data_IF_533059264378
#
_entry.id   IF_533059264378
#
_cell.length_a   1.000
_cell.length_b   1.000
_cell.length_c   1.000
_cell.angle_alpha   90.00
_cell.angle_beta   90.00
_cell.angle_gamma   90.00
#
_symmetry.space_group_name_H-M   'P 1'
#
loop_
_entity.id
_entity.type
_entity.pdbx_description
1 polymer ?
#
# COMPACT_ATOMS: atom_id res chain seq x y z
N UNK A 1 15.66 -16.86 50.29
CA UNK A 1 15.42 -15.75 49.27
C UNK A 1 13.87 -15.62 49.07
N UNK A 2 13.14 -15.42 49.28
CA UNK A 2 11.97 -15.05 48.44
C UNK A 2 11.45 -13.81 47.22
N UNK A 3 11.54 -14.67 46.05
CA UNK A 3 11.49 -13.55 45.13
C UNK A 3 9.57 -13.09 45.12
N UNK A 4 9.53 -11.94 45.16
CA UNK A 4 8.82 -10.73 44.59
C UNK A 4 8.02 -10.84 43.71
N UNK A 5 6.70 -11.26 43.19
CA UNK A 5 6.12 -10.88 42.30
C UNK A 5 5.78 -9.55 42.30
N UNK A 6 6.39 -8.82 41.47
CA UNK A 6 5.63 -7.51 40.67
C UNK A 6 4.65 -8.27 40.41
N UNK A 7 3.25 -7.34 40.68
CA UNK A 7 2.05 -6.76 40.06
C UNK A 7 2.18 -6.55 39.01
N UNK A 8 1.42 -6.40 37.54
CA UNK A 8 1.49 -6.21 36.73
C UNK A 8 0.27 -4.81 36.93
N UNK A 9 -0.35 -4.42 38.22
CA UNK A 9 -1.17 -3.26 38.05
C UNK A 9 0.26 -2.34 38.68
N UNK A 10 0.90 -2.36 39.11
CA UNK A 10 2.08 -1.25 39.14
C UNK A 10 3.19 -0.52 38.46
N UNK A 11 2.88 -1.20 36.99
CA UNK A 11 3.45 -0.88 36.34
C UNK A 11 3.06 0.50 35.36
N UNK A 12 1.19 0.57 35.37
CA UNK A 12 0.51 0.93 34.95
C UNK A 12 0.60 3.19 35.58
N UNK A 13 0.29 2.90 36.68
CA UNK A 13 0.88 4.19 37.88
C UNK A 13 1.64 5.12 37.77
N UNK A 14 3.10 5.05 36.95
CA UNK A 14 4.00 6.06 37.16
C UNK A 14 4.53 6.84 36.02
N UNK A 15 2.85 7.16 35.83
CA UNK A 15 3.52 8.16 34.83
C UNK A 15 2.60 9.63 34.76
N UNK A 16 2.73 10.43 36.26
CA UNK A 16 1.88 11.60 36.09
C UNK A 16 2.80 12.60 36.61
N UNK A 17 3.76 13.24 36.25
CA UNK A 17 4.46 14.39 36.59
C UNK A 17 4.00 15.80 35.78
N UNK A 18 3.30 16.42 36.40
CA UNK A 18 2.53 17.42 35.40
C UNK A 18 3.79 18.56 35.14
N UNK A 19 3.99 19.17 34.00
CA UNK A 19 4.66 20.54 33.91
C UNK A 19 3.97 21.38 32.88
N UNK A 20 2.87 22.40 33.86
CA UNK A 20 1.70 23.49 33.39
C UNK A 20 3.08 24.49 32.66
N UNK A 21 2.59 24.36 31.34
CA UNK A 21 3.19 25.81 30.67
C UNK A 21 2.39 26.66 30.11
N UNK A 22 2.00 27.96 30.78
CA UNK A 22 1.22 28.63 30.72
C UNK A 22 1.47 28.92 28.30
N UNK A 23 0.66 29.06 27.89
CA UNK A 23 0.41 29.38 26.57
C UNK A 23 -0.13 30.34 26.14
N UNK A 24 0.46 31.80 25.92
CA UNK A 24 0.17 32.71 25.24
C UNK A 24 -0.75 32.37 23.93
N UNK A 25 -2.04 32.55 23.85
CA UNK A 25 -3.01 32.38 22.80
C UNK A 25 -2.85 33.23 21.51
N UNK A 26 -2.73 33.22 20.54
CA UNK A 26 -2.33 33.72 19.12
C UNK A 26 -3.57 33.52 18.20
N UNK A 27 -4.07 34.53 17.65
CA UNK A 27 -5.70 34.55 17.27
C UNK A 27 -5.48 33.05 16.20
N UNK A 28 -5.75 32.55 15.87
CA UNK A 28 -6.24 31.62 15.00
C UNK A 28 -6.97 32.17 13.58
N UNK A 29 -6.25 32.43 12.22
CA UNK A 29 -6.66 32.81 11.43
C UNK A 29 -7.26 31.59 10.71
N UNK A 30 -8.66 31.18 10.94
CA UNK A 30 -9.30 30.21 9.87
C UNK A 30 -9.66 30.08 8.73
N UNK A 31 -8.58 29.26 7.96
CA UNK A 31 -8.15 29.08 6.36
C UNK A 31 -10.22 28.40 6.30
N UNK A 32 -10.63 28.96 4.92
CA UNK A 32 -11.43 28.21 4.28
C UNK A 32 -11.56 26.93 4.44
N UNK A 33 -12.81 26.49 5.34
CA UNK A 33 -12.57 24.69 4.63
C UNK A 33 -12.87 24.10 3.29
N UNK A 34 -12.39 23.35 2.61
CA UNK A 34 -12.50 22.55 1.66
C UNK A 34 -13.68 21.65 2.03
N UNK A 35 -14.71 22.60 1.63
CA UNK A 35 -16.20 21.69 1.91
C UNK A 35 -15.81 19.97 1.03
N UNK A 36 -16.29 19.49 2.57
CA UNK A 36 -16.67 17.96 1.73
C UNK A 36 -17.18 17.70 0.70
N UNK A 37 -16.38 16.80 -0.02
CA UNK A 37 -17.27 16.54 -1.88
C UNK A 37 -17.90 15.74 -1.50
N UNK A 38 -19.76 16.11 -1.66
CA UNK A 38 -20.70 15.49 -1.21
C UNK A 38 -20.42 14.04 -2.20
N UNK A 39 -21.09 13.22 -1.43
CA UNK A 39 -21.06 11.65 -2.14
C UNK A 39 -19.84 11.47 -3.37
N UNK A 40 -19.15 10.88 -3.03
CA UNK A 40 -18.08 10.73 -3.94
C UNK A 40 -18.89 9.26 -4.59
N UNK A 41 -18.16 9.47 -6.31
CA UNK A 41 -18.90 8.89 -7.21
C UNK A 41 -17.87 8.19 -7.37
N UNK A 42 -17.00 7.39 -6.12
CA UNK A 42 -16.18 6.16 -6.60
C UNK A 42 -16.57 4.60 -7.22
N UNK A 43 -17.78 4.99 -7.57
CA UNK A 43 -18.82 3.78 -8.76
C UNK A 43 -19.21 2.27 -7.75
N UNK A 44 -19.77 1.93 -8.58
CA UNK A 44 -19.97 0.92 -7.94
C UNK A 44 -19.36 -0.60 -8.09
N UNK A 45 -19.42 -1.39 -6.73
CA UNK A 45 -18.23 -2.31 -6.41
C UNK A 45 -18.81 -3.82 -8.01
N UNK A 46 -17.38 -3.79 -8.44
CA UNK A 46 -17.51 -4.73 -9.93
C UNK A 46 -16.89 -6.12 -8.99
N UNK A 47 -16.85 -7.56 -9.91
CA UNK A 47 -16.58 -8.54 -9.65
C UNK A 47 -15.55 -9.53 -11.13
N UNK A 48 -14.89 -9.87 -11.41
CA UNK A 48 -14.01 -10.15 -12.73
C UNK A 48 -13.25 -11.45 -11.77
N UNK A 49 -13.92 -12.35 -12.76
CA UNK A 49 -12.95 -13.42 -12.66
C UNK A 49 -11.61 -14.11 -13.63
N UNK A 50 -10.71 -14.33 -13.43
CA UNK A 50 -9.13 -14.74 -13.37
C UNK A 50 -9.39 -16.05 -13.41
N UNK A 51 -8.28 -16.62 -13.52
CA UNK A 51 -7.68 -18.17 -13.20
C UNK A 51 -8.19 -18.36 -11.69
N UNK A 52 -7.65 -17.74 -11.11
CA UNK A 52 -7.10 -17.80 -9.47
C UNK A 52 -8.55 -17.33 -8.95
N UNK A 53 -8.39 -16.35 -8.94
CA UNK A 53 -9.30 -15.26 -8.34
C UNK A 53 -10.69 -14.70 -9.23
N UNK A 54 -11.90 -14.45 -8.08
CA UNK A 54 -12.62 -13.22 -8.37
C UNK A 54 -12.40 -12.24 -7.38
N UNK A 55 -12.29 -11.09 -8.37
CA UNK A 55 -11.35 -9.97 -8.01
C UNK A 55 -12.20 -9.08 -7.67
N UNK A 56 -12.50 -8.60 -6.73
CA UNK A 56 -13.14 -7.43 -6.48
C UNK A 56 -12.69 -5.96 -7.34
N UNK A 57 -13.38 -5.23 -7.43
CA UNK A 57 -12.76 -3.58 -8.08
C UNK A 57 -13.96 -2.72 -8.67
N UNK A 58 -13.47 -1.74 -8.07
CA UNK A 58 -14.31 -0.59 -8.38
C UNK A 58 -13.85 0.07 -9.68
N UNK A 59 -14.38 0.93 -10.78
CA UNK A 59 -14.09 1.64 -12.36
C UNK A 59 -14.89 2.86 -12.13
N UNK A 60 -14.03 3.85 -12.48
CA UNK A 60 -14.32 5.12 -12.51
C UNK A 60 -14.25 5.94 -14.10
N UNK A 61 -14.73 6.87 -14.43
CA UNK A 61 -14.48 7.54 -15.69
C UNK A 61 -14.96 6.78 -16.96
N UNK A 62 -14.69 6.92 -18.15
CA UNK A 62 -15.74 6.32 -19.53
C UNK A 62 -14.38 5.37 -19.67
N UNK A 63 -15.50 4.47 -20.04
CA UNK A 63 -15.06 2.80 -20.33
C UNK A 63 -14.36 2.91 -21.23
N UNK A 64 -14.38 3.97 -22.43
CA UNK A 64 -13.55 3.60 -23.86
C UNK A 64 -11.80 4.70 -23.37
N UNK A 65 -12.07 5.53 -22.07
CA UNK A 65 -11.12 5.67 -21.73
C UNK A 65 -9.47 5.70 -21.75
N UNK A 66 -8.53 5.76 -21.70
CA UNK A 66 -6.89 5.44 -21.87
C UNK A 66 -7.22 4.88 -20.22
N UNK A 67 -6.86 3.54 -19.91
CA UNK A 67 -6.57 2.69 -18.58
C UNK A 67 -5.56 2.89 -17.53
N UNK A 68 -6.24 3.12 -16.49
CA UNK A 68 -4.99 3.76 -15.33
C UNK A 68 -5.92 2.19 -14.16
N UNK A 69 -4.74 1.58 -13.88
CA UNK A 69 -4.83 0.55 -12.97
C UNK A 69 -4.05 1.68 -11.15
N UNK A 70 -4.98 1.46 -10.51
CA UNK A 70 -4.59 1.93 -8.87
C UNK A 70 -4.59 0.74 -7.59
N UNK A 71 -3.06 0.89 -7.44
CA UNK A 71 -3.06 -0.35 -6.07
C UNK A 71 -2.87 0.39 -4.82
N UNK A 72 -3.82 -0.33 -4.40
CA UNK A 72 -3.39 0.16 -2.48
C UNK A 72 -2.67 -0.32 -1.91
N UNK A 73 -2.37 -0.85 -0.90
CA UNK A 73 -1.17 -1.28 0.06
C UNK A 73 -1.88 -2.07 1.61
N UNK A 74 -1.20 -2.63 2.33
CA UNK A 74 -1.08 -2.41 3.79
C UNK A 74 -1.32 -1.72 4.24
N UNK A 75 -2.17 -1.83 5.56
CA UNK A 75 -3.53 -2.08 5.57
C UNK A 75 -4.34 -1.53 5.46
N UNK A 76 -4.74 -0.73 4.23
CA UNK A 76 -5.50 -0.04 3.10
C UNK A 76 -6.27 -1.02 2.69
N UNK A 77 -7.02 -0.49 1.48
CA UNK A 77 -7.43 -0.71 0.30
C UNK A 77 -8.23 -0.01 -0.59
N UNK A 78 -9.00 -0.06 -1.60
CA UNK A 78 -9.44 0.81 -2.66
C UNK A 78 -9.96 2.06 -2.36
N UNK A 79 -10.44 2.46 -0.74
CA UNK A 79 -10.63 3.67 -0.82
C UNK A 79 -9.43 4.80 -0.18
N UNK A 80 -7.99 3.94 -0.46
CA UNK A 80 -6.79 4.98 -0.69
C UNK A 80 -7.32 5.37 -2.15
N UNK A 81 -8.07 5.64 -3.07
CA UNK A 81 -7.95 6.23 -4.18
C UNK A 81 -9.24 6.62 -4.64
N UNK A 82 -10.18 6.97 -2.97
CA UNK A 82 -11.52 7.13 -3.38
C UNK A 82 -11.73 8.84 -4.06
N UNK A 83 -10.85 9.78 -3.83
CA UNK A 83 -10.69 10.91 -4.32
C UNK A 83 -10.17 11.25 -5.29
N UNK A 84 -8.85 10.12 -5.87
CA UNK A 84 -7.78 10.19 -7.19
C UNK A 84 -9.26 9.39 -8.16
N UNK A 85 -9.83 8.61 -8.05
CA UNK A 85 -10.30 8.04 -8.81
C UNK A 85 -11.43 8.63 -9.84
N UNK A 86 -12.43 10.01 -9.30
CA UNK A 86 -12.85 10.73 -10.17
C UNK A 86 -12.38 11.70 -10.64
N UNK A 87 -11.24 12.45 -9.81
CA UNK A 87 -10.29 13.32 -10.59
C UNK A 87 -9.96 13.05 -12.15
N UNK A 88 -9.33 11.69 -11.84
CA UNK A 88 -9.27 10.55 -12.92
C UNK A 88 -10.11 10.28 -14.11
N UNK A 89 -11.21 10.29 -13.71
CA UNK A 89 -12.32 9.96 -13.91
C UNK A 89 -12.97 10.88 -15.18
N UNK A 90 -12.97 12.15 -14.54
CA UNK A 90 -13.23 13.47 -14.85
C UNK A 90 -12.13 13.95 -15.71
N UNK A 91 -10.78 13.40 -16.12
CA UNK A 91 -9.88 13.80 -16.87
C UNK A 91 -10.40 12.73 -18.11
N UNK A 92 -10.81 11.94 -18.20
CA UNK A 92 -11.35 11.11 -19.59
C UNK A 92 -11.02 9.94 -19.56
N UNK A 93 -10.21 8.79 -18.33
CA UNK A 93 -9.29 8.08 -17.84
C UNK A 93 -10.35 6.82 -17.67
N UNK A 94 -10.39 5.90 -18.10
CA UNK A 94 -11.02 4.64 -17.04
C UNK A 94 -9.90 3.84 -15.94
N UNK A 95 -10.53 4.26 -14.99
CA UNK A 95 -9.88 4.22 -13.77
C UNK A 95 -10.10 2.92 -13.00
N UNK A 96 -9.61 1.75 -12.74
CA UNK A 96 -9.78 0.29 -11.93
C UNK A 96 -9.04 0.49 -11.00
N UNK A 97 -9.78 0.27 -10.01
CA UNK A 97 -9.04 -0.05 -8.20
C UNK A 97 -8.90 -1.41 -8.14
N UNK A 98 -8.61 -2.33 -7.79
CA UNK A 98 -8.89 -3.82 -7.50
C UNK A 98 -8.85 -3.72 -5.98
N UNK A 99 -9.67 -4.63 -5.49
CA UNK A 99 -8.97 -5.08 -4.16
C UNK A 99 -8.03 -5.98 -4.60
N UNK A 100 -7.26 -6.32 -3.62
CA UNK A 100 -5.70 -7.10 -4.06
C UNK A 100 -6.14 -8.26 -3.04
N UNK A 101 -5.39 -9.67 -3.96
CA UNK A 101 -5.66 -10.80 -2.76
C UNK A 101 -5.57 -10.79 -1.54
N UNK A 102 -6.76 -11.22 -0.56
CA UNK A 102 -7.02 -11.25 0.35
C UNK A 102 -7.88 -9.76 1.11
N UNK A 103 -7.86 -9.14 0.01
CA UNK A 103 -9.03 -7.98 0.35
C UNK A 103 -10.15 -7.56 -0.03
N UNK A 104 -11.25 -6.96 1.32
CA UNK A 104 -12.32 -6.94 0.30
C UNK A 104 -13.30 -8.01 -0.16
N UNK A 105 -13.92 -7.63 -1.12
CA UNK A 105 -14.48 -8.58 -1.95
C UNK A 105 -13.87 -9.85 -2.65
N UNK A 106 -12.47 -9.49 -3.00
CA UNK A 106 -11.83 -10.58 -4.10
C UNK A 106 -11.82 -12.04 -3.11
N UNK A 107 -11.65 -12.88 -3.67
CA UNK A 107 -11.87 -14.31 -3.35
C UNK A 107 -10.97 -15.75 -3.90
N UNK A 108 -10.32 -16.59 -3.56
CA UNK A 108 -9.85 -17.64 -4.17
C UNK A 108 -11.00 -18.58 -5.48
N UNK A 109 -11.06 -19.06 -6.05
CA UNK A 109 -11.65 -19.44 -6.92
C UNK A 109 -11.85 -21.08 -6.38
N UNK A 110 -10.47 -21.54 -5.39
CA UNK A 110 -10.69 -22.84 -5.31
C UNK A 110 -9.83 -22.82 -3.20
N UNK A 111 -10.56 -23.61 -2.99
CA UNK A 111 -9.44 -24.34 -1.57
C UNK A 111 -8.61 -24.65 -1.67
N UNK A 112 -8.13 -25.29 -2.56
CA UNK A 112 -6.90 -25.62 -3.03
C UNK A 112 -5.78 -24.47 -3.52
N UNK A 113 -6.09 -23.49 -4.18
CA UNK A 113 -5.06 -22.47 -4.49
C UNK A 113 -4.85 -22.07 -2.86
N UNK A 114 -3.47 -22.14 -2.87
CA UNK A 114 -1.91 -21.91 -1.56
C UNK A 114 -2.54 -20.17 -1.53
N UNK A 115 -2.38 -19.84 -0.35
CA UNK A 115 -2.70 -18.43 0.48
C UNK A 115 -1.58 -18.03 0.84
N UNK A 116 -1.05 -17.31 -1.00
CA UNK A 116 0.70 -17.31 -1.02
C UNK A 116 0.43 -15.47 -1.35
N UNK A 117 1.42 -14.55 -0.56
CA UNK A 117 1.51 -13.13 -0.18
C UNK A 117 2.90 -12.75 -0.82
N UNK A 118 3.64 -13.79 -1.66
CA UNK A 118 4.79 -13.52 -1.82
C UNK A 118 4.89 -12.65 -3.10
N UNK A 119 5.89 -11.74 -3.70
CA UNK A 119 6.25 -10.31 -4.33
C UNK A 119 5.35 -10.63 -5.77
N UNK A 120 5.96 -11.60 -6.77
CA UNK A 120 5.56 -11.97 -8.36
C UNK A 120 4.42 -12.06 -8.12
N UNK A 121 3.33 -13.03 -7.55
CA UNK A 121 1.95 -13.16 -7.71
C UNK A 121 1.26 -12.33 -7.19
N UNK A 122 1.60 -11.10 -6.44
CA UNK A 122 0.55 -9.87 -6.88
C UNK A 122 1.11 -9.22 -8.37
N UNK A 123 2.13 -9.45 -8.34
CA UNK A 123 2.16 -8.76 -10.31
C UNK A 123 1.60 -9.94 -10.84
N UNK A 124 1.47 -11.01 -11.15
CA UNK A 124 0.58 -11.60 -11.97
C UNK A 124 -1.09 -11.57 -11.58
N UNK A 125 -1.30 -11.46 -10.74
CA UNK A 125 -3.04 -11.32 -10.15
C UNK A 125 -3.13 -9.63 -11.47
N UNK A 126 -2.35 -8.54 -11.14
CA UNK A 126 -2.24 -7.83 -11.45
C UNK A 126 -2.57 -8.04 -13.68
N UNK A 127 -1.76 -8.62 -14.21
CA UNK A 127 -1.62 -8.59 -15.47
C UNK A 127 -3.00 -9.85 -15.73
N UNK A 128 -3.80 -10.86 -14.83
CA UNK A 128 -4.33 -12.16 -14.98
C UNK A 128 -6.16 -10.36 -14.80
N UNK A 129 -5.96 -10.07 -14.15
CA UNK A 129 -7.05 -8.83 -13.85
C UNK A 129 -7.21 -7.88 -15.20
N UNK A 130 -6.08 -7.40 -15.83
CA UNK A 130 -5.68 -6.42 -17.29
C UNK A 130 -6.26 -7.70 -18.26
N UNK A 131 -6.06 -9.09 -18.27
CA UNK A 131 -6.36 -10.12 -19.15
C UNK A 131 -7.51 -10.15 -19.47
N UNK A 132 -8.40 -10.24 -18.06
CA UNK A 132 -9.98 -10.66 -18.29
C UNK A 132 -10.84 -9.61 -18.02
N UNK A 133 -10.10 -7.97 -17.95
CA UNK A 133 -10.70 -6.62 -18.60
C UNK A 133 -10.55 -6.31 -20.06
N UNK A 134 -9.91 -7.30 -20.62
CA UNK A 134 -9.25 -6.87 -21.63
C UNK A 134 -8.62 -5.27 -22.15
N UNK A 135 -7.56 -5.61 -21.10
CA UNK A 135 -6.86 -4.33 -20.93
C UNK A 135 -5.12 -4.68 -21.49
N UNK A 136 -5.02 -4.22 -22.84
CA UNK A 136 -3.39 -4.66 -23.38
C UNK A 136 -2.81 -3.71 -22.50
N UNK A 137 -3.39 -2.21 -21.96
CA UNK A 137 -1.90 -1.99 -21.79
C UNK A 137 -2.30 -0.84 -20.30
N UNK A 138 -1.86 -0.41 -19.57
CA UNK A 138 -2.50 0.60 -18.66
C UNK A 138 -1.26 1.38 -17.96
N UNK A 139 -1.70 2.87 -18.00
CA UNK A 139 -0.60 3.42 -16.54
C UNK A 139 -1.29 2.63 -15.38
N UNK A 140 0.14 2.40 -14.26
CA UNK A 140 -0.12 1.63 -12.93
C UNK A 140 0.63 2.70 -11.84
N UNK A 141 -0.72 3.02 -10.92
CA UNK A 141 -0.08 3.86 -10.07
C UNK A 141 -0.23 2.73 -8.66
N UNK A 142 0.40 3.04 -7.30
CA UNK A 142 0.47 2.46 -6.44
C UNK A 142 0.94 3.35 -5.04
N UNK A 143 0.50 2.76 -4.32
CA UNK A 143 1.09 2.93 -2.63
C UNK A 143 1.55 1.51 -2.01
N UNK A 144 2.30 1.38 -1.22
CA UNK A 144 2.52 0.89 -0.37
C UNK A 144 2.91 -0.63 -0.60
N UNK A 145 2.03 -2.01 -0.90
CA UNK A 145 1.88 -3.00 -1.88
C UNK A 145 2.10 -2.78 -2.91
N UNK A 146 0.88 -1.86 -3.05
CA UNK A 146 0.53 -1.64 -4.55
C UNK A 146 1.87 -0.78 -5.27
N UNK A 147 2.50 0.21 -4.43
CA UNK A 147 3.83 0.69 -5.10
C UNK A 147 4.62 -0.30 -5.85
N UNK A 148 5.21 -1.40 -4.84
CA UNK A 148 5.83 -2.63 -5.04
C UNK A 148 5.12 -3.61 -6.08
N UNK A 149 4.17 -3.83 -6.13
CA UNK A 149 3.34 -4.67 -7.20
C UNK A 149 3.19 -3.66 -8.74
N UNK A 150 3.25 -2.80 -8.29
CA UNK A 150 2.92 -1.87 -9.80
C UNK A 150 4.56 -2.06 -10.04
N UNK A 151 5.26 -1.72 -9.46
CA UNK A 151 7.31 -1.95 -10.16
C UNK A 151 7.30 -2.94 -10.40
N UNK A 152 6.74 -4.12 -9.48
CA UNK A 152 7.26 -5.41 -10.51
C UNK A 152 5.79 -5.65 -11.64
N UNK A 153 5.04 -5.16 -12.09
CA UNK A 153 4.34 -5.14 -13.58
C UNK A 153 5.26 -4.06 -14.08
N UNK A 154 5.69 -3.19 -14.05
CA UNK A 154 6.65 -2.51 -15.21
C UNK A 154 8.01 -3.27 -15.10
N UNK A 155 8.79 -3.87 -14.67
CA UNK A 155 9.84 -4.28 -14.59
C UNK A 155 9.69 -5.93 -15.28
N UNK A 156 9.26 -6.69 -14.73
CA UNK A 156 8.79 -7.69 -15.74
C UNK A 156 7.59 -8.12 -16.89
N UNK A 157 7.22 -6.77 -17.09
CA UNK A 157 5.79 -7.04 -18.26
C UNK A 157 5.64 -5.51 -19.05
N UNK A 158 7.39 -4.84 -18.98
CA UNK A 158 6.88 -3.55 -19.19
C UNK A 158 6.43 -3.53 -20.81
N UNK A 159 6.13 -4.25 -21.58
CA UNK A 159 4.51 -3.92 -22.62
C UNK A 159 3.40 -3.94 -22.21
N UNK A 160 2.81 -4.06 -20.76
CA UNK A 160 1.66 -4.14 -20.41
C UNK A 160 1.91 -3.07 -19.45
N UNK A 161 2.74 -2.40 -19.43
CA UNK A 161 2.86 -0.94 -18.48
C UNK A 161 3.03 0.40 -19.24
N UNK A 162 2.02 1.01 -19.40
CA UNK A 162 2.79 2.43 -20.55
C UNK A 162 3.39 3.41 -19.71
N UNK A 163 2.98 3.63 -17.94
CA UNK A 163 3.83 4.06 -17.37
C UNK A 163 3.47 3.90 -16.18
N UNK A 164 4.34 4.44 -14.70
CA UNK A 164 4.06 4.28 -13.76
C UNK A 164 4.16 5.11 -12.43
N UNK A 165 3.73 5.37 -11.68
CA UNK A 165 3.63 6.34 -10.59
C UNK A 165 3.57 5.17 -9.24
N UNK A 166 4.86 5.53 -8.24
CA UNK A 166 4.86 4.50 -7.15
C UNK A 166 5.47 5.76 -5.84
N UNK A 167 4.64 5.37 -4.76
CA UNK A 167 4.89 5.84 -3.59
C UNK A 167 5.61 5.41 -3.15
N UNK A 168 6.78 5.94 -2.55
CA UNK A 168 8.16 5.66 -2.18
C UNK A 168 8.85 5.05 -2.73
N UNK A 169 8.86 4.90 -4.15
CA UNK A 169 9.62 5.03 -4.93
C UNK A 169 10.16 3.32 -5.36
N UNK A 170 11.28 2.49 -5.56
CA UNK A 170 11.66 0.83 -6.05
C UNK A 170 11.58 0.37 -4.69
N UNK A 171 10.47 -0.48 -4.67
CA UNK A 171 9.88 -1.79 -4.03
C UNK A 171 9.81 -2.56 -3.96
N UNK A 172 10.63 -3.22 -5.26
CA UNK A 172 11.07 -4.88 -5.68
C UNK A 172 12.24 -5.14 -4.24
N UNK A 173 12.17 -6.49 -3.85
CA UNK A 173 13.02 -6.58 -2.89
C UNK A 173 13.52 -8.37 -3.44
N UNK A 174 14.67 -8.57 -2.34
CA UNK A 174 14.72 -10.01 -2.07
C UNK A 174 14.97 -10.54 -1.05
N UNK A 175 14.56 -11.96 -0.70
CA UNK A 175 15.22 -12.52 0.56
C UNK A 175 16.44 -12.43 0.68
N UNK A 176 17.35 -12.79 -0.38
CA UNK A 176 18.56 -12.17 -0.19
C UNK A 176 19.33 -11.44 0.53
N UNK A 177 18.54 -10.18 -0.69
CA UNK A 177 18.91 -8.69 0.84
C UNK A 177 18.37 -8.88 1.79
N UNK A 178 17.19 -8.64 2.29
CA UNK A 178 16.49 -8.66 3.04
C UNK A 178 16.91 -9.74 4.49
N UNK A 179 18.30 -10.42 4.35
CA UNK A 179 19.08 -11.04 5.50
C UNK A 179 19.96 -9.99 5.92
N UNK A 180 20.10 -8.99 5.42
CA UNK A 180 21.14 -7.97 5.88
C UNK A 180 20.14 -6.90 6.84
N UNK A 181 20.02 -6.72 8.11
CA UNK A 181 19.78 -5.95 8.99
C UNK A 181 20.31 -4.55 8.58
N UNK A 182 18.59 -4.09 8.83
CA UNK A 182 18.45 -2.23 8.81
C UNK A 182 19.12 -1.63 10.38
N UNK A 183 19.56 -0.45 9.76
CA UNK A 183 19.45 0.50 10.45
C UNK A 183 18.48 0.50 12.16
N UNK A 184 18.67 0.36 13.53
CA UNK A 184 17.63 0.18 14.33
C UNK A 184 16.73 0.86 14.52
N UNK A 185 16.95 2.12 13.90
CA UNK A 185 15.05 3.02 13.70
C UNK A 185 14.22 2.56 12.83
N UNK A 186 15.19 1.39 12.00
CA UNK A 186 14.28 1.46 10.36
C UNK A 186 13.50 0.16 10.88
N UNK A 187 14.16 -1.20 11.74
CA UNK A 187 13.97 -1.73 12.18
C UNK A 187 12.46 -1.67 12.91
N UNK A 188 12.96 -0.91 14.17
CA UNK A 188 11.90 -0.81 14.84
C UNK A 188 10.48 -0.12 14.58
N UNK A 189 10.67 0.81 13.39
CA UNK A 189 9.11 1.36 12.47
C UNK A 189 8.51 -0.09 11.74
N UNK A 190 9.53 -0.93 11.30
CA UNK A 190 8.74 -2.16 10.93
C UNK A 190 8.80 -3.48 12.12
N UNK A 191 8.68 -3.15 13.00
CA UNK A 191 8.82 -4.12 14.51
C UNK A 191 7.35 -5.15 14.02
N UNK A 192 6.65 -5.03 13.82
CA UNK A 192 5.40 -5.81 12.51
C UNK A 192 6.21 -7.05 12.25
N UNK A 193 7.02 -6.45 11.37
CA UNK A 193 7.34 -7.77 10.53
C UNK A 193 7.83 -9.10 11.41
N UNK A 194 8.54 -8.83 11.96
CA UNK A 194 9.19 -9.72 13.33
C UNK A 194 8.20 -10.13 14.10
N UNK A 195 7.21 -9.57 14.70
CA UNK A 195 5.96 -10.07 15.53
C UNK A 195 5.57 -11.11 14.32
N UNK A 196 5.37 -10.75 13.23
CA UNK A 196 4.25 -11.94 12.10
C UNK A 196 5.06 -12.99 11.70
N UNK A 197 6.58 -12.73 11.78
CA UNK A 197 7.70 -14.28 12.32
C UNK A 197 6.63 -15.35 12.78
N UNK A 198 6.13 -14.71 14.12
CA UNK A 198 5.93 -16.07 15.13
C UNK A 198 4.19 -16.69 15.29
N UNK A 199 3.97 -17.43 16.13
CA UNK A 199 2.54 -18.06 16.04
C UNK A 199 2.04 -16.90 16.94
N UNK A 200 2.63 -16.36 17.67
CA UNK A 200 1.86 -15.31 18.51
C UNK A 200 1.34 -14.22 17.53
N UNK A 201 2.22 -13.32 16.97
CA UNK A 201 2.00 -12.58 16.02
C UNK A 201 0.92 -13.11 15.12
N UNK A 202 1.20 -14.11 14.33
CA UNK A 202 -0.17 -14.72 13.65
C UNK A 202 -1.64 -14.44 14.19
N UNK A 203 -1.85 -15.18 15.30
CA UNK A 203 -3.11 -14.71 16.29
C UNK A 203 -3.18 -13.64 16.81
N UNK A 204 -2.70 -12.73 17.11
CA UNK A 204 -2.37 -11.77 17.78
C UNK A 204 -2.92 -10.77 16.14
N UNK A 205 -2.58 -10.82 15.29
CA UNK A 205 -3.09 -9.72 14.22
C UNK A 205 -4.36 -10.50 13.80
N UNK A 206 -4.88 -12.22 13.68
CA UNK A 206 -6.08 -12.22 13.59
C UNK A 206 -7.31 -11.91 14.55
N UNK A 207 -7.03 -11.99 16.24
CA UNK A 207 -7.63 -11.83 16.68
C UNK A 207 -7.89 -9.91 17.39
N UNK A 208 -6.85 -9.15 16.52
CA UNK A 208 -6.74 -7.38 16.39
C UNK A 208 -6.42 -7.05 15.30
N UNK A 209 -6.96 -7.39 14.14
CA UNK A 209 -6.76 -7.13 12.65
C UNK A 209 -7.12 -5.49 12.58
N UNK A 210 -8.18 -4.87 13.29
CA UNK A 210 -8.79 -3.40 12.65
C UNK A 210 -7.79 -2.70 14.01
N UNK A 211 -7.97 -3.40 14.54
CA UNK A 211 -6.99 -2.13 15.87
C UNK A 211 -5.05 -2.37 15.13
N UNK A 212 -4.92 -3.18 14.82
CA UNK A 212 -3.67 -3.29 14.51
C UNK A 212 -3.41 -2.54 12.92
N UNK A 213 -4.11 -2.77 12.05
CA UNK A 213 -4.30 -1.34 11.14
C UNK A 213 -4.64 0.28 11.54
N UNK A 214 -5.14 0.33 12.61
CA UNK A 214 -5.29 1.46 13.19
C UNK A 214 -3.91 1.99 13.52
N UNK A 215 -4.03 1.34 14.52
CA UNK A 215 -2.32 1.68 15.18
C UNK A 215 -1.19 1.66 13.76
N UNK A 216 -1.25 1.22 12.91
CA UNK A 216 0.00 1.09 11.53
C UNK A 216 -0.18 2.47 10.99
N UNK A 217 -1.91 2.58 10.60
CA UNK A 217 -2.35 4.13 10.00
C UNK A 217 -1.63 5.29 10.98
N UNK A 218 -2.25 5.49 12.02
CA UNK A 218 -1.48 6.50 12.91
C UNK A 218 0.15 6.74 12.98
N UNK A 219 0.95 5.67 13.18
CA UNK A 219 2.10 5.45 12.87
C UNK A 219 3.18 6.08 11.65
N UNK A 220 2.27 4.94 10.73
CA UNK A 220 2.99 5.31 9.23
C UNK A 220 2.41 6.96 8.78
N UNK A 221 1.81 7.92 9.25
CA UNK A 221 0.86 8.95 8.81
C UNK A 221 0.81 9.63 10.03
N UNK A 222 2.05 10.21 10.93
CA UNK A 222 1.68 10.91 11.84
C UNK A 222 1.17 11.82 12.11
N UNK A 223 1.05 12.56 10.86
CA UNK A 223 -0.06 14.10 10.46
C UNK A 223 -1.01 14.14 10.86
N UNK A 224 -1.63 12.71 9.61
CA UNK A 224 -3.13 13.00 9.33
C UNK A 224 -4.51 12.51 10.40
N UNK A 225 -5.01 13.47 10.11
CA UNK A 225 -6.29 13.29 10.89
C UNK A 225 -7.69 13.03 10.38
N UNK A 226 -7.74 11.76 9.92
CA UNK A 226 -8.65 10.93 9.46
C UNK A 226 -9.39 10.87 10.77
N UNK A 227 -11.00 10.49 10.53
CA UNK A 227 -11.69 10.17 11.19
C UNK A 227 -12.15 8.84 11.08
N UNK A 228 -13.46 8.60 12.12
CA UNK A 228 -13.85 7.13 12.37
C UNK A 228 -14.10 6.79 11.56
N UNK A 229 -14.95 7.12 10.86
CA UNK A 229 -15.85 7.03 9.48
C UNK A 229 -14.89 6.36 8.59
N UNK A 230 -13.70 7.18 8.19
CA UNK A 230 -12.61 6.94 6.99
C UNK A 230 -11.80 5.58 7.45
N UNK A 231 -11.71 5.64 8.61
CA UNK A 231 -10.90 4.12 8.96
C UNK A 231 -11.94 3.23 9.18
N UNK A 232 -12.90 3.36 9.11
CA UNK A 232 -13.67 2.10 9.21
C UNK A 232 -14.37 1.51 7.91
N UNK A 233 -14.56 2.41 7.32
CA UNK A 233 -14.29 2.30 5.73
C UNK A 233 -13.81 1.18 4.89
N UNK A 234 -12.47 1.57 5.22
CA UNK A 234 -11.73 1.00 5.03
C UNK A 234 -11.15 -0.30 5.28
N UNK A 235 -11.15 -0.22 6.92
CA UNK A 235 -11.14 -1.59 7.65
C UNK A 235 -11.67 -2.85 7.10
N UNK A 236 -13.21 -2.51 7.04
CA UNK A 236 -14.29 -3.54 6.36
C UNK A 236 -13.23 -4.48 5.51
N UNK A 237 -12.92 -4.20 4.36
CA UNK A 237 -11.98 -5.02 3.92
C UNK A 237 -10.69 -5.83 4.11
N UNK A 238 -10.47 -5.68 5.89
CA UNK A 238 -9.74 -6.86 6.17
C UNK A 238 -10.24 -7.77 6.97
N UNK A 239 -11.19 -7.58 6.81
CA UNK A 239 -12.76 -9.01 7.26
C UNK A 239 -12.41 -10.06 6.37
N UNK A 240 -11.89 -9.95 4.76
CA UNK A 240 -11.52 -10.92 3.98
C UNK A 240 -11.25 -12.26 4.83
N UNK A 241 -11.70 -13.42 4.30
CA UNK A 241 -11.34 -14.63 5.26
C UNK A 241 -10.01 -15.11 4.99
N UNK A 242 -8.99 -14.78 4.08
CA UNK A 242 -7.96 -14.78 3.40
C UNK A 242 -7.11 -13.64 3.84
N UNK A 243 -7.79 -12.90 4.50
CA UNK A 243 -6.55 -11.30 4.63
C UNK A 243 -5.28 -12.14 5.48
N UNK A 244 -5.40 -12.12 6.82
CA UNK A 244 -4.62 -12.94 7.91
C UNK A 244 -3.89 -13.74 7.26
N UNK A 245 -4.32 -14.62 6.58
CA UNK A 245 -3.00 -15.88 5.83
C UNK A 245 -2.04 -15.32 4.85
N UNK A 246 -2.97 -14.46 3.99
CA UNK A 246 -2.08 -13.89 2.92
C UNK A 246 -1.10 -12.23 3.60
N UNK A 247 -1.65 -12.06 4.52
CA UNK A 247 -0.47 -10.71 5.15
C UNK A 247 0.28 -11.83 5.94
N UNK A 248 0.30 -12.35 6.41
CA UNK A 248 1.41 -13.43 7.15
C UNK A 248 1.98 -14.03 6.38
N UNK A 249 1.98 -14.42 5.14
CA UNK A 249 2.53 -15.17 4.44
C UNK A 249 3.36 -14.19 3.46
N UNK A 250 3.03 -13.32 3.32
CA UNK A 250 4.00 -11.97 2.81
C UNK A 250 4.74 -11.04 3.55
N UNK A 251 4.87 -11.56 4.69
CA UNK A 251 5.53 -10.86 5.63
C UNK A 251 6.39 -11.55 5.95
N UNK A 252 6.11 -12.93 6.02
CA UNK A 252 7.02 -14.57 6.61
C UNK A 252 8.32 -14.42 4.97
N UNK A 253 7.33 -14.69 4.07
CA UNK A 253 8.36 -14.75 2.54
C UNK A 253 9.20 -13.72 2.40
N UNK A 254 8.83 -12.08 2.68
CA UNK A 254 10.38 -11.08 2.67
C UNK A 254 11.33 -11.47 3.88
N UNK A 255 10.94 -12.40 5.01
CA UNK A 255 11.76 -12.48 6.05
C UNK A 255 12.93 -14.09 5.61
N UNK A 256 12.66 -15.05 4.34
CA UNK A 256 12.70 -16.19 4.05
C UNK A 256 12.90 -17.08 5.06
N UNK A 257 11.24 -16.97 5.53
CA UNK A 257 10.45 -17.82 6.69
C UNK A 257 9.74 -18.66 5.96
N UNK A 258 8.98 -18.48 4.30
CA UNK A 258 7.68 -18.81 4.01
C UNK A 258 8.49 -19.00 2.33
N UNK A 259 8.44 -20.25 1.68
CA UNK A 259 9.42 -20.56 0.35
C UNK A 259 8.35 -19.70 -0.73
N UNK A 260 6.76 -19.48 -0.42
CA UNK A 260 6.21 -19.29 -1.55
C UNK A 260 6.12 -20.96 -2.38
N UNK A 261 5.42 -20.22 -3.67
CA UNK A 261 5.15 -21.05 -4.95
C UNK A 261 5.94 -21.42 -5.74
N UNK A 262 6.27 -22.60 -5.90
CA UNK A 262 7.61 -23.03 -6.87
C UNK A 262 7.15 -22.51 -8.69
N UNK A 263 6.29 -22.55 -8.83
CA UNK A 263 5.44 -21.68 -10.04
C UNK A 263 6.09 -20.52 -10.03
N UNK A 264 6.45 -19.76 -9.44
CA UNK A 264 6.61 -18.59 -9.24
C UNK A 264 8.17 -18.25 -9.22
N UNK A 265 8.90 -19.30 -8.98
CA UNK A 265 9.94 -19.28 -8.45
C UNK A 265 11.39 -18.67 -9.77
N UNK A 266 10.74 -18.48 -11.07
CA UNK A 266 11.61 -17.82 -12.33
C UNK A 266 11.21 -16.26 -12.08
N UNK A 267 10.12 -16.34 -11.87
CA UNK A 267 9.81 -14.51 -11.84
C UNK A 267 10.89 -14.23 -10.35
N UNK A 268 10.50 -14.71 -9.23
CA UNK A 268 11.52 -14.72 -7.88
C UNK A 268 12.84 -14.19 -8.22
N UNK A 269 12.99 -15.17 -9.14
CA UNK A 269 14.63 -14.88 -9.18
C UNK A 269 14.70 -13.35 -10.16
N UNK A 270 14.39 -13.37 -11.45
CA UNK A 270 14.13 -12.20 -11.76
C UNK A 270 14.41 -10.51 -11.53
N UNK A 271 13.28 -10.54 -9.84
CA UNK A 271 13.08 -9.79 -9.19
C UNK A 271 14.26 -9.58 -8.32
N UNK A 272 14.54 -10.67 -7.62
CA UNK A 272 16.04 -10.84 -7.13
C UNK A 272 17.20 -10.17 -7.86
N UNK A 273 17.19 -10.10 -9.15
CA UNK A 273 18.30 -9.50 -9.52
C UNK A 273 17.83 -7.74 -9.90
N UNK A 274 17.20 -7.47 -8.88
CA UNK A 274 16.85 -6.37 -8.98
C UNK A 274 16.57 -5.32 -10.00
N UNK A 275 15.93 -5.71 -11.15
CA UNK A 275 16.10 -5.29 -12.36
C UNK A 275 15.48 -3.79 -12.85
N UNK A 276 15.87 -3.28 -13.57
CA UNK A 276 15.91 -1.76 -13.80
C UNK A 276 14.33 -2.03 -14.43
N UNK A 277 13.57 -0.45 -14.26
CA UNK A 277 12.21 -0.49 -14.94
C UNK A 277 12.68 0.59 -16.12
N UNK A 278 12.13 0.27 -17.20
CA UNK A 278 12.57 1.17 -18.36
C UNK A 278 11.27 2.18 -18.64
N UNK A 279 10.12 2.25 -18.41
CA UNK A 279 8.67 2.90 -18.51
C UNK A 279 8.86 4.30 -17.62
N UNK A 280 8.30 5.51 -18.39
CA UNK A 280 8.04 6.45 -18.00
C UNK A 280 7.52 6.50 -16.53
N UNK A 281 8.29 7.46 -15.46
CA UNK A 281 8.32 7.07 -14.14
C UNK A 281 7.81 8.10 -13.25
N UNK A 282 7.43 8.38 -12.28
CA UNK A 282 7.69 9.50 -11.36
C UNK A 282 6.92 8.82 -9.86
N UNK A 283 8.41 9.09 -9.30
CA UNK A 283 7.99 8.59 -7.90
C UNK A 283 7.98 9.81 -6.82
N UNK A 284 6.76 9.40 -5.22
CA UNK A 284 6.21 10.32 -4.79
C UNK A 284 6.72 9.73 -3.43
N UNK A 285 6.46 10.74 -2.74
CA UNK A 285 7.15 10.85 -1.14
C UNK A 285 6.37 12.04 -0.71
N UNK A 286 5.54 11.42 0.59
CA UNK A 286 5.60 12.64 1.99
C UNK A 286 5.96 13.23 2.59
N UNK A 287 6.31 14.10 2.86
CA UNK A 287 7.64 15.03 4.13
C UNK A 287 6.95 14.18 5.87
N UNK A 288 5.74 13.59 5.95
CA UNK A 288 5.92 13.29 6.99
C UNK A 288 5.33 11.53 6.85
N UNK A 289 6.19 10.97 5.53
CA UNK A 289 6.18 9.21 5.97
C UNK A 289 6.50 8.74 7.27
N UNK A 290 5.63 8.17 8.35
CA UNK A 290 6.43 7.29 9.38
C UNK A 290 6.83 5.91 8.97
N UNK A 291 6.72 5.63 7.90
CA UNK A 291 7.24 4.00 6.79
C UNK A 291 8.33 4.46 6.99
N UNK A 292 9.42 3.18 7.24
CA UNK A 292 10.65 3.29 6.62
C UNK A 292 10.35 3.13 5.14
N UNK A 293 11.35 4.11 4.39
CA UNK A 293 11.28 4.40 2.73
C UNK A 293 12.96 4.48 2.68
N UNK A 294 13.40 4.12 1.42
CA UNK A 294 14.59 4.41 0.79
C UNK A 294 14.41 5.65 0.00
N UNK A 295 16.03 6.31 0.21
CA UNK A 295 16.12 7.94 -0.22
C UNK A 295 16.19 7.56 -2.13
N UNK A 296 15.39 8.63 -2.50
CA UNK A 296 15.41 8.73 -4.07
C UNK A 296 16.97 8.67 -5.01
N UNK A 297 18.32 8.81 -3.88
CA UNK A 297 19.45 8.69 -4.68
C UNK A 297 20.20 7.31 -4.58
N UNK A 298 19.01 6.23 -3.59
CA UNK A 298 19.39 5.31 -3.68
C UNK A 298 19.29 4.02 -4.85
N UNK A 299 17.66 4.92 -5.42
CA UNK A 299 16.79 4.17 -6.41
C UNK A 299 16.96 4.89 -7.57
N UNK A 300 17.29 5.87 -8.09
CA UNK A 300 17.06 6.48 -8.89
C UNK A 300 17.66 6.04 -10.12
N UNK A 301 18.72 5.35 -10.24
CA UNK A 301 19.59 4.30 -11.58
C UNK A 301 18.62 3.30 -11.46
N UNK A 302 17.89 2.59 -11.02
CA UNK A 302 16.88 1.41 -11.40
C UNK A 302 16.13 2.24 -12.25
N UNK A 303 15.56 3.36 -12.59
CA UNK A 303 14.40 3.57 -13.76
C UNK A 303 15.45 4.06 -14.63
N UNK A 304 15.83 4.06 -16.15
CA UNK A 304 16.40 4.01 -17.40
C UNK A 304 15.52 4.78 -18.25
N UNK A 305 14.16 4.78 -18.06
CA UNK A 305 12.79 5.67 -18.81
C UNK A 305 13.28 6.80 -18.19
N UNK A 306 12.04 8.02 -18.76
CA UNK A 306 12.24 8.99 -17.84
C UNK A 306 12.04 8.89 -16.51
N UNK A 307 12.21 9.80 -15.85
CA UNK A 307 12.58 9.25 -14.20
C UNK A 307 12.35 10.94 -13.61
N UNK A 308 11.27 10.53 -12.96
CA UNK A 308 10.98 12.10 -11.88
C UNK A 308 10.89 11.51 -10.18
N UNK A 309 11.33 12.48 -9.54
CA UNK A 309 10.98 12.54 -7.89
C UNK A 309 10.16 12.93 -7.57
N UNK A 310 9.06 13.74 -6.69
CA UNK A 310 8.48 14.78 -6.02
C UNK A 310 8.59 14.29 -4.61
N UNK A 311 8.50 15.70 -3.55
CA UNK A 311 8.34 15.13 -2.31
C UNK A 311 7.18 16.48 -2.25
N UNK A 312 5.78 15.58 -1.44
CA UNK A 312 4.92 16.04 -1.81
C UNK A 312 4.71 16.53 -0.02
N UNK A 313 4.48 18.25 -0.05
CA UNK A 313 4.88 18.67 1.53
C UNK A 313 3.08 18.42 2.08
N UNK A 314 3.66 19.43 3.09
CA UNK A 314 2.54 19.80 4.08
C UNK A 314 1.65 18.74 5.16
N UNK A 315 3.40 17.99 5.58
CA UNK A 315 2.69 16.67 6.58
C UNK A 315 1.92 15.72 5.93
N UNK A 316 2.24 15.34 4.57
CA UNK A 316 1.64 13.82 3.88
C UNK A 316 2.43 12.81 4.43
N UNK A 317 1.79 12.19 4.84
CA UNK A 317 2.28 10.64 5.26
C UNK A 317 2.65 9.83 3.94
N UNK A 318 2.13 8.18 4.77
CA UNK A 318 2.36 7.21 3.92
C UNK A 318 1.30 7.06 2.89
N UNK A 319 0.27 6.83 3.57
CA UNK A 319 -1.01 7.18 2.50
C UNK A 319 -1.25 8.07 1.64
N UNK A 320 -0.10 8.62 0.91
CA UNK A 320 -0.29 10.02 -0.21
C UNK A 320 -1.21 10.33 -0.86
N UNK A 321 -1.80 8.77 -1.50
CA UNK A 321 -3.42 9.15 -2.74
C UNK A 321 -4.14 9.66 -2.02
N UNK A 322 -4.29 9.35 -0.51
CA UNK A 322 -5.60 9.83 0.48
C UNK A 322 -5.13 10.81 0.66
N UNK A 323 -4.08 11.07 1.42
CA UNK A 323 -4.17 12.28 2.02
C UNK A 323 -3.47 13.38 1.35
N UNK A 324 -3.14 13.27 0.32
CA UNK A 324 -2.95 14.34 -1.19
C UNK A 324 -3.38 13.62 -2.32
N UNK A 325 -4.37 13.71 -2.59
CA UNK A 325 -5.07 13.27 -3.71
C UNK A 325 -4.90 13.74 -5.28
N UNK A 326 -5.21 15.09 -4.89
CA UNK A 326 -4.39 16.16 -6.53
C UNK A 326 -3.09 15.68 -6.49
N UNK A 327 -2.81 15.74 -5.54
CA UNK A 327 -0.87 15.62 -6.04
C UNK A 327 -0.80 14.07 -6.80
N UNK A 328 -1.48 13.00 -6.36
CA UNK A 328 -1.57 11.67 -6.82
C UNK A 328 -1.82 11.88 -8.10
N UNK A 329 -3.08 12.42 -8.22
CA UNK A 329 -4.07 12.42 -10.03
C UNK A 329 -2.64 13.43 -10.94
N UNK A 330 -2.39 14.55 -10.56
CA UNK A 330 -1.75 15.08 -11.07
C UNK A 330 -0.50 14.45 -11.59
N UNK A 331 0.45 13.60 -11.36
CA UNK A 331 1.54 13.02 -11.51
C UNK A 331 0.88 11.79 -12.20
N UNK A 332 -0.06 10.94 -11.99
CA UNK A 332 -0.45 9.94 -12.89
C UNK A 332 -0.69 10.84 -14.26
N UNK A 333 -1.46 12.34 -14.70
CA UNK A 333 -1.87 13.08 -15.89
C UNK A 333 -0.40 13.21 -16.34
N UNK A 334 0.35 13.46 -15.50
CA UNK A 334 1.74 14.03 -16.35
C UNK A 334 2.52 12.76 -16.84
N UNK A 335 2.64 12.16 -16.20
CA UNK A 335 4.06 10.41 -16.66
C UNK A 335 2.82 10.18 -17.47
N UNK A 336 1.81 10.21 -17.62
CA UNK A 336 0.56 9.77 -19.31
C UNK A 336 0.72 10.74 -20.20
N UNK A 337 1.19 12.10 -20.30
CA UNK A 337 1.52 12.91 -21.45
C UNK A 337 3.01 12.74 -22.23
N UNK A 338 4.17 12.10 -22.01
CA UNK A 338 5.14 11.58 -22.31
C UNK A 338 5.47 10.64 -23.52
#
# INVERSE_FOLDING_TARGET
>A
MTAESISRRALLEASAVGILAATVAAPAIAMPGAGAPNGSNFGRLKQVKTELLDIGYVEAGPANGRPVILLHGWPYDIHTYVDVAPILGAAGHRVIVPYLRGYGTTRFLSQATQRNGQQAVLGTDVIALMDALHIERAIIGGCDWGARTANIVAALWPERCEALVSVSGYLIGSQQANKAPLPPKAEFAWWYQFYFATERGREGYAANTHDFARLIWQSASPQWRFDDATFERSAKALDNPDHVTITISNYRWRLGLDRGEPQYDALEAKLAAMPVIAVPTITLEGDANGAPHPNPSDYAKKYSGRYEHRTITGGIGHNLPQEAPQAFADAILQVARV
#
